data_IF_299791633678
#
_entry.id   IF_299791633678
#
_cell.length_a   1.000
_cell.length_b   1.000
_cell.length_c   1.000
_cell.angle_alpha   90.00
_cell.angle_beta   90.00
_cell.angle_gamma   90.00
#
_symmetry.space_group_name_H-M   'P 1'
#
loop_
_entity.id
_entity.type
_entity.pdbx_description
1 polymer ?
#
# COMPACT_ATOMS: atom_id res chain seq x y z
N UNK A 1 88.49 -14.45 -78.08
CA UNK A 1 87.90 -13.55 -77.82
C UNK A 1 86.50 -13.14 -78.38
N UNK A 2 85.30 -13.40 -77.89
CA UNK A 2 84.15 -13.10 -78.48
C UNK A 2 83.56 -12.42 -77.13
N UNK A 3 83.01 -11.46 -77.55
CA UNK A 3 82.60 -9.81 -77.09
C UNK A 3 80.96 -10.26 -76.80
N UNK A 4 80.57 -10.48 -75.98
CA UNK A 4 79.21 -11.02 -75.64
C UNK A 4 78.19 -9.42 -75.92
N UNK A 5 77.96 -9.27 -77.16
CA UNK A 5 76.57 -8.11 -77.16
C UNK A 5 75.68 -8.63 -76.16
N UNK A 6 74.89 -8.33 -75.47
CA UNK A 6 73.64 -8.27 -74.94
C UNK A 6 72.58 -6.93 -75.42
N UNK A 7 71.68 -7.47 -76.02
CA UNK A 7 70.90 -6.60 -76.83
C UNK A 7 70.50 -5.56 -75.55
N UNK A 8 70.36 -4.10 -76.65
CA UNK A 8 70.05 -2.81 -75.75
C UNK A 8 68.36 -2.90 -74.97
N UNK A 9 67.46 -3.76 -75.43
CA UNK A 9 65.97 -4.24 -75.29
C UNK A 9 66.19 -4.74 -73.99
N UNK A 10 67.11 -5.34 -73.72
CA UNK A 10 67.07 -6.43 -72.35
C UNK A 10 67.55 -5.60 -71.37
N UNK A 11 68.02 -4.68 -71.50
CA UNK A 11 68.90 -3.33 -70.40
C UNK A 11 67.48 -2.61 -70.19
N UNK A 12 66.57 -1.99 -70.95
CA UNK A 12 65.85 -1.39 -71.11
C UNK A 12 64.28 -2.09 -70.15
N UNK A 13 64.32 -3.27 -70.53
CA UNK A 13 63.26 -4.24 -70.14
C UNK A 13 63.61 -4.08 -68.37
N UNK A 14 64.89 -4.57 -68.12
CA UNK A 14 65.10 -4.45 -66.87
C UNK A 14 64.88 -3.21 -66.03
N UNK A 15 65.29 -2.08 -66.58
CA UNK A 15 65.07 -0.62 -65.83
C UNK A 15 63.76 -0.29 -65.66
N UNK A 16 62.79 -0.80 -66.40
CA UNK A 16 61.26 -1.08 -66.22
C UNK A 16 61.20 -2.20 -65.19
N UNK A 17 61.28 -2.90 -65.20
CA UNK A 17 60.76 -3.99 -64.35
C UNK A 17 61.21 -3.66 -63.19
N UNK A 18 62.63 -3.01 -62.69
CA UNK A 18 63.34 -2.81 -61.51
C UNK A 18 62.54 -1.20 -61.15
N UNK A 19 61.80 -0.77 -61.60
CA UNK A 19 61.34 0.30 -61.39
C UNK A 19 59.67 0.44 -61.22
N UNK A 20 58.98 -0.42 -61.92
CA UNK A 20 57.97 -0.64 -61.79
C UNK A 20 57.26 -1.75 -60.61
N UNK A 21 58.52 -2.92 -60.22
CA UNK A 21 58.22 -3.72 -58.63
C UNK A 21 57.86 -3.06 -57.81
N UNK A 22 59.20 -2.02 -57.31
CA UNK A 22 58.79 -0.99 -56.15
C UNK A 22 57.64 -0.05 -55.99
N UNK A 23 57.23 0.19 -57.22
CA UNK A 23 56.03 1.57 -57.60
C UNK A 23 54.88 0.40 -57.84
N UNK A 24 54.31 -0.26 -57.92
CA UNK A 24 53.49 -1.14 -57.87
C UNK A 24 53.62 -1.88 -55.93
N UNK A 25 54.50 -2.21 -55.46
CA UNK A 25 54.31 -2.14 -53.96
C UNK A 25 54.60 -1.27 -53.32
N UNK A 26 54.75 -0.01 -53.86
CA UNK A 26 54.15 0.67 -52.82
C UNK A 26 53.14 1.55 -53.32
N UNK A 27 52.11 1.21 -54.21
CA UNK A 27 50.95 1.88 -54.91
C UNK A 27 50.10 0.37 -53.80
N UNK A 28 50.02 -0.43 -53.70
CA UNK A 28 49.70 -1.30 -53.12
C UNK A 28 49.85 -1.38 -51.37
N UNK A 29 51.03 -0.98 -50.83
CA UNK A 29 50.92 -0.93 -49.53
C UNK A 29 50.13 0.45 -49.00
N UNK A 30 50.20 1.62 -49.97
CA UNK A 30 49.28 3.16 -49.72
C UNK A 30 47.77 2.38 -50.34
N UNK A 31 47.33 1.82 -50.53
CA UNK A 31 45.75 1.09 -50.95
C UNK A 31 45.55 0.51 -49.87
N UNK A 32 46.68 -0.58 -48.92
CA UNK A 32 46.39 -1.32 -47.52
C UNK A 32 46.29 -0.26 -46.44
N UNK A 33 47.14 0.38 -46.74
CA UNK A 33 47.11 1.73 -45.46
C UNK A 33 45.53 2.44 -45.14
N UNK A 34 45.49 2.67 -46.70
CA UNK A 34 44.05 3.17 -47.06
C UNK A 34 42.74 2.60 -46.88
N UNK A 35 42.58 1.47 -46.83
CA UNK A 35 41.50 0.49 -46.37
C UNK A 35 41.17 0.12 -45.21
N UNK A 36 43.00 0.27 -44.40
CA UNK A 36 42.98 -0.28 -42.95
C UNK A 36 42.46 0.87 -41.95
N UNK A 37 42.40 2.09 -42.96
CA UNK A 37 42.11 3.34 -42.26
C UNK A 37 40.73 3.46 -41.89
N UNK A 38 40.27 3.21 -43.45
CA UNK A 38 38.50 3.60 -42.90
C UNK A 38 37.88 2.56 -43.00
N UNK A 39 38.53 1.19 -43.05
CA UNK A 39 37.48 0.18 -42.52
C UNK A 39 38.53 -0.44 -40.96
N UNK A 40 38.34 0.01 -39.87
CA UNK A 40 38.60 -0.39 -38.65
C UNK A 40 38.45 -1.81 -38.46
N UNK A 41 39.57 -2.27 -38.14
CA UNK A 41 39.30 -3.94 -37.56
C UNK A 41 39.70 -4.74 -36.47
N UNK A 42 39.24 -5.32 -35.29
CA UNK A 42 39.82 -5.18 -34.02
C UNK A 42 39.55 -7.16 -34.01
N UNK A 43 40.53 -7.75 -33.47
CA UNK A 43 40.61 -9.00 -33.20
C UNK A 43 40.34 -9.22 -31.52
N UNK A 44 40.25 -7.91 -30.88
CA UNK A 44 40.18 -7.69 -29.48
C UNK A 44 38.77 -7.64 -29.42
N UNK A 45 38.10 -8.88 -29.52
CA UNK A 45 36.38 -9.01 -29.56
C UNK A 45 35.51 -10.34 -28.80
N UNK A 46 34.65 -9.78 -28.25
CA UNK A 46 34.50 -11.10 -27.40
C UNK A 46 33.32 -11.18 -27.89
N UNK A 47 32.05 -11.95 -28.13
CA UNK A 47 30.62 -12.18 -28.29
C UNK A 47 30.20 -12.25 -26.55
N UNK A 48 29.04 -11.71 -25.99
CA UNK A 48 28.86 -11.51 -24.99
C UNK A 48 27.07 -11.71 -25.47
N UNK A 49 26.40 -12.02 -24.46
CA UNK A 49 24.72 -12.31 -24.36
C UNK A 49 24.57 -11.51 -23.00
N UNK A 50 23.57 -11.10 -22.33
CA UNK A 50 22.87 -10.63 -21.24
C UNK A 50 22.67 -12.49 -20.17
N UNK A 51 23.13 -12.49 -19.08
CA UNK A 51 22.79 -13.16 -18.57
C UNK A 51 22.00 -12.73 -16.79
N UNK A 52 21.88 -13.69 -16.35
CA UNK A 52 21.45 -13.27 -15.06
C UNK A 52 21.56 -14.98 -13.83
N UNK A 53 22.09 -14.53 -12.23
CA UNK A 53 21.79 -15.42 -11.84
C UNK A 53 20.53 -15.45 -10.86
N UNK A 54 19.78 -16.69 -11.27
CA UNK A 54 18.68 -17.39 -10.93
C UNK A 54 18.80 -17.86 -9.62
N UNK A 55 18.14 -16.82 -8.43
CA UNK A 55 18.07 -17.16 -7.14
C UNK A 55 16.54 -17.60 -6.81
N UNK A 56 16.30 -18.80 -5.77
CA UNK A 56 14.91 -18.93 -5.13
C UNK A 56 14.45 -17.57 -4.73
N UNK A 57 13.25 -16.83 -4.40
CA UNK A 57 12.50 -16.06 -3.59
C UNK A 57 11.79 -16.42 -2.03
N UNK A 58 12.09 -18.31 -2.08
CA UNK A 58 11.67 -18.70 -0.69
C UNK A 58 12.54 -19.58 0.17
N UNK A 59 13.30 -20.70 0.94
CA UNK A 59 13.66 -20.97 1.42
C UNK A 59 13.00 -22.34 1.57
N UNK A 60 13.89 -23.52 1.31
CA UNK A 60 13.52 -25.07 1.10
C UNK A 60 14.57 -25.67 0.82
N UNK A 61 14.01 -26.81 0.94
CA UNK A 61 14.95 -27.96 0.33
C UNK A 61 14.02 -28.21 -1.42
N UNK A 62 15.62 -28.65 -2.51
CA UNK A 62 14.94 -28.63 -3.68
C UNK A 62 14.30 -30.35 -3.70
N UNK A 63 13.63 -30.08 -4.35
CA UNK A 63 12.66 -31.19 -4.61
C UNK A 63 12.44 -31.58 -5.69
N UNK A 64 12.70 -31.12 -7.17
CA UNK A 64 13.05 -31.77 -8.47
C UNK A 64 13.65 -30.21 -8.81
N UNK A 65 14.51 -31.13 -9.57
CA UNK A 65 15.47 -30.28 -10.92
C UNK A 65 14.72 -30.38 -12.15
N UNK A 66 14.21 -29.57 -12.58
CA UNK A 66 13.74 -30.00 -14.23
C UNK A 66 14.27 -29.42 -15.43
N UNK A 67 15.69 -29.07 -14.88
CA UNK A 67 16.66 -28.65 -16.29
C UNK A 67 17.96 -29.84 -16.22
N UNK A 68 19.03 -29.40 -17.40
CA UNK A 68 19.98 -29.73 -16.63
C UNK A 68 21.20 -28.21 -17.13
N UNK A 69 22.50 -28.89 -16.87
CA UNK A 69 24.04 -27.93 -17.30
C UNK A 69 24.04 -27.62 -18.74
N UNK A 70 23.59 -26.79 -19.19
CA UNK A 70 23.90 -26.21 -20.94
C UNK A 70 22.56 -26.70 -21.40
N UNK A 71 21.35 -27.10 -21.30
CA UNK A 71 20.22 -27.20 -21.83
C UNK A 71 19.84 -25.72 -22.17
N UNK A 72 18.85 -25.61 -23.25
CA UNK A 72 18.35 -24.93 -23.71
C UNK A 72 16.76 -25.14 -23.17
N UNK A 73 16.19 -23.61 -22.31
CA UNK A 73 14.79 -23.54 -21.66
C UNK A 73 13.97 -22.10 -22.43
N UNK A 74 12.83 -22.36 -22.85
CA UNK A 74 11.63 -21.42 -22.90
C UNK A 74 11.19 -20.71 -22.23
N UNK A 75 11.03 -19.02 -21.97
CA UNK A 75 10.45 -18.86 -21.44
C UNK A 75 9.42 -19.33 -20.87
N UNK A 76 9.07 -18.91 -19.56
CA UNK A 76 8.06 -20.08 -18.75
C UNK A 76 7.87 -21.15 -18.45
N UNK A 77 9.07 -22.05 -18.55
CA UNK A 77 9.83 -23.16 -18.17
C UNK A 77 9.88 -23.49 -17.12
N UNK A 78 9.42 -24.53 -16.59
CA UNK A 78 10.41 -24.63 -15.19
C UNK A 78 11.40 -25.25 -14.71
N UNK A 79 12.13 -24.35 -13.85
CA UNK A 79 13.54 -24.66 -13.62
C UNK A 79 13.65 -25.28 -12.47
N UNK A 80 13.36 -25.15 -11.23
CA UNK A 80 13.38 -26.34 -10.17
C UNK A 80 12.27 -25.74 -9.04
N UNK A 81 12.12 -26.72 -8.67
CA UNK A 81 10.63 -26.81 -7.28
C UNK A 81 11.40 -26.92 -5.68
N UNK A 82 10.99 -26.06 -5.18
CA UNK A 82 11.44 -25.93 -3.07
C UNK A 82 10.21 -26.89 -2.95
N UNK A 83 10.26 -27.64 -1.68
CA UNK A 83 9.12 -28.04 -1.05
C UNK A 83 8.19 -27.11 -0.39
N UNK A 84 6.68 -27.10 -1.41
CA UNK A 84 5.49 -25.93 -1.48
C UNK A 84 5.09 -26.76 0.53
N UNK A 85 5.26 -27.44 0.63
CA UNK A 85 4.53 -28.39 1.83
C UNK A 85 4.55 -27.58 3.02
N UNK A 86 5.35 -26.79 3.59
CA UNK A 86 5.37 -26.07 4.49
C UNK A 86 4.85 -24.70 4.48
N UNK A 87 4.70 -24.39 3.26
CA UNK A 87 4.11 -23.20 2.65
C UNK A 87 2.45 -23.22 2.51
N UNK A 88 2.33 -24.17 1.97
CA UNK A 88 1.01 -24.95 1.97
C UNK A 88 0.25 -24.89 3.16
N UNK A 89 1.10 -25.23 4.44
CA UNK A 89 0.47 -25.61 5.78
C UNK A 89 0.70 -23.89 6.23
N UNK A 90 1.38 -23.01 5.76
CA UNK A 90 1.04 -21.36 6.21
C UNK A 90 -0.23 -21.11 5.63
N UNK A 91 -0.37 -21.29 4.35
CA UNK A 91 -1.45 -21.38 3.65
C UNK A 91 -2.92 -21.18 4.26
N UNK A 92 -2.90 -22.51 4.91
CA UNK A 92 -4.14 -22.94 5.13
C UNK A 92 -4.41 -22.30 6.40
N UNK A 93 -2.86 -22.17 7.58
CA UNK A 93 -2.93 -21.61 8.94
C UNK A 93 -3.81 -20.23 8.60
N UNK A 94 -3.16 -19.10 7.55
CA UNK A 94 -3.91 -18.04 7.42
C UNK A 94 -5.19 -17.70 6.67
N UNK A 95 -5.69 -18.84 6.19
CA UNK A 95 -7.30 -18.82 6.17
C UNK A 95 -8.27 -19.51 6.78
N UNK A 96 -7.45 -20.24 7.59
CA UNK A 96 -8.26 -20.50 8.86
C UNK A 96 -8.02 -19.63 9.87
N UNK A 97 -7.03 -18.72 9.99
CA UNK A 97 -7.15 -17.41 10.67
C UNK A 97 -8.29 -16.55 10.29
N UNK A 98 -8.64 -16.14 9.09
CA UNK A 98 -9.51 -15.38 8.54
C UNK A 98 -10.73 -15.71 8.89
N UNK A 99 -11.14 -17.09 8.55
CA UNK A 99 -12.35 -17.80 8.85
C UNK A 99 -12.81 -17.44 10.65
N UNK A 100 -11.90 -17.36 11.17
CA UNK A 100 -12.04 -17.43 12.79
C UNK A 100 -12.45 -16.43 13.23
N UNK A 101 -11.50 -15.36 12.39
CA UNK A 101 -11.62 -13.67 12.33
C UNK A 101 -13.68 -13.44 12.11
N UNK A 102 -13.56 -14.08 10.53
CA UNK A 102 -14.99 -13.65 10.55
C UNK A 102 -16.08 -14.33 11.64
N UNK A 103 -16.24 -15.51 11.78
CA UNK A 103 -16.90 -16.14 12.95
C UNK A 103 -17.22 -15.07 14.32
N UNK A 104 -15.79 -14.56 14.41
CA UNK A 104 -15.73 -13.63 15.24
C UNK A 104 -16.48 -12.02 14.87
N UNK A 105 -16.20 -11.95 14.24
CA UNK A 105 -17.44 -10.89 13.38
C UNK A 105 -19.25 -11.03 13.66
N UNK A 106 -18.96 -12.23 12.98
CA UNK A 106 -20.82 -12.59 13.18
C UNK A 106 -21.37 -12.88 14.34
N UNK A 107 -20.59 -13.34 15.38
CA UNK A 107 -20.69 -13.15 17.08
C UNK A 107 -21.04 -11.94 17.64
N UNK A 108 -20.17 -11.04 17.03
CA UNK A 108 -20.25 -9.25 17.67
C UNK A 108 -21.28 -9.32 17.15
N UNK A 109 -21.53 -8.70 15.80
CA UNK A 109 -22.83 -8.19 15.53
C UNK A 109 -24.16 -8.82 16.64
N UNK A 110 -24.25 -10.03 16.44
CA UNK A 110 -25.16 -10.76 16.97
C UNK A 110 -25.36 -9.97 18.35
N UNK A 111 -24.43 -9.69 19.42
CA UNK A 111 -24.18 -9.32 20.62
C UNK A 111 -24.28 -7.46 20.24
N UNK A 112 -24.23 -6.87 19.68
CA UNK A 112 -24.12 -5.73 19.10
C UNK A 112 -25.97 -5.66 18.69
N UNK A 113 -26.46 -6.36 17.71
CA UNK A 113 -27.97 -6.14 17.93
C UNK A 113 -28.67 -6.90 19.22
N UNK A 114 -28.46 -7.44 19.85
CA UNK A 114 -28.86 -7.62 21.13
C UNK A 114 -28.45 -6.66 22.41
N UNK A 115 -27.28 -5.78 22.12
CA UNK A 115 -27.14 -4.87 22.77
C UNK A 115 -28.29 -3.30 22.47
N UNK A 116 -28.43 -3.57 21.54
CA UNK A 116 -29.14 -2.10 20.53
C UNK A 116 -30.64 -2.59 21.07
N UNK A 117 -31.08 -3.44 21.08
CA UNK A 117 -32.24 -4.08 21.75
C UNK A 117 -32.96 -3.79 23.00
N UNK A 118 -31.87 -3.84 23.77
CA UNK A 118 -31.54 -3.41 25.39
C UNK A 118 -31.63 -1.92 25.18
N UNK A 119 -30.86 -0.95 24.09
CA UNK A 119 -31.10 0.13 24.40
C UNK A 119 -32.29 0.44 23.64
N UNK A 120 -33.23 0.00 23.01
CA UNK A 120 -34.83 0.05 22.77
C UNK A 120 -35.83 0.35 23.95
N UNK A 121 -35.22 -0.99 24.38
CA UNK A 121 -36.47 -1.11 26.32
C UNK A 121 -35.95 0.05 26.88
N UNK A 122 -34.85 -0.19 27.09
CA UNK A 122 -34.53 1.46 28.26
C UNK A 122 -34.86 2.61 27.42
N UNK A 123 -35.59 2.65 26.25
CA UNK A 123 -35.86 4.11 25.57
C UNK A 123 -37.26 4.01 25.86
N UNK A 124 -37.68 3.03 25.38
CA UNK A 124 -39.29 2.70 26.16
C UNK A 124 -39.65 2.95 27.21
N UNK A 125 -38.69 2.45 28.39
CA UNK A 125 -39.02 2.60 29.52
C UNK A 125 -38.92 4.13 30.37
N UNK A 126 -37.77 4.84 29.54
CA UNK A 126 -37.85 6.60 29.72
C UNK A 126 -39.09 7.14 29.32
N UNK A 127 -39.49 6.76 28.60
CA UNK A 127 -40.44 7.37 27.67
C UNK A 127 -41.83 7.28 28.26
N UNK A 128 -42.23 5.85 28.79
CA UNK A 128 -43.06 5.25 30.24
C UNK A 128 -42.62 6.37 31.52
N UNK A 129 -41.60 6.25 32.30
CA UNK A 129 -42.01 7.08 32.94
C UNK A 129 -41.75 8.59 33.25
N UNK A 130 -41.50 9.31 31.49
CA UNK A 130 -42.06 10.41 31.40
C UNK A 130 -43.68 10.47 31.56
N UNK A 131 -44.34 9.69 31.00
CA UNK A 131 -45.73 9.75 30.88
C UNK A 131 -46.21 9.43 32.39
N UNK A 132 -45.44 8.97 33.23
CA UNK A 132 -46.00 9.16 34.79
C UNK A 132 -45.79 10.31 35.50
N UNK A 133 -45.14 11.14 34.61
CA UNK A 133 -44.52 12.48 35.43
C UNK A 133 -45.49 13.65 34.70
N UNK A 134 -46.01 13.46 33.54
CA UNK A 134 -47.21 14.30 32.98
C UNK A 134 -48.63 13.57 34.09
N UNK A 135 -48.88 12.60 34.52
CA UNK A 135 -49.83 12.18 35.04
C UNK A 135 -49.94 12.89 36.62
N UNK A 136 -48.33 12.78 37.34
CA UNK A 136 -48.53 13.10 38.60
C UNK A 136 -48.39 14.42 39.13
N UNK A 137 -47.85 15.49 37.66
CA UNK A 137 -47.83 16.67 37.16
C UNK A 137 -49.86 17.28 37.10
N UNK A 138 -50.34 16.12 36.26
CA UNK A 138 -51.85 16.50 36.41
C UNK A 138 -52.81 16.41 37.29
N UNK A 139 -51.98 15.77 38.16
CA UNK A 139 -52.52 15.00 39.68
C UNK A 139 -52.42 16.37 40.66
N UNK A 140 -51.40 16.95 40.73
CA UNK A 140 -50.82 18.49 41.18
C UNK A 140 -51.93 19.55 40.81
N UNK A 141 -51.75 19.82 39.65
CA UNK A 141 -53.05 20.75 39.27
C UNK A 141 -54.62 20.70 39.65
N UNK A 142 -54.80 19.10 39.66
CA UNK A 142 -55.97 19.04 40.17
C UNK A 142 -56.05 18.70 41.75
N UNK A 143 -55.17 18.89 42.34
CA UNK A 143 -55.30 18.91 44.02
C UNK A 143 -54.88 20.43 44.02
N UNK A 144 -54.48 21.56 43.66
CA UNK A 144 -54.56 22.58 43.32
C UNK A 144 -55.89 23.68 43.04
N UNK A 145 -56.53 22.93 42.09
CA UNK A 145 -58.00 23.53 41.60
C UNK A 145 -58.76 23.49 43.28
N UNK A 146 -58.68 21.72 43.64
CA UNK A 146 -59.48 21.41 45.26
C UNK A 146 -59.05 22.27 46.26
N UNK A 147 -57.85 23.14 46.45
CA UNK A 147 -57.75 23.85 47.64
C UNK A 147 -58.50 25.05 46.91
N UNK A 148 -58.17 25.76 45.59
CA UNK A 148 -58.74 26.90 45.02
C UNK A 148 -60.68 27.22 45.57
N UNK A 149 -60.93 25.85 45.37
CA UNK A 149 -62.71 25.60 45.94
C UNK A 149 -62.46 25.54 47.19
N UNK A 150 -61.90 25.10 47.66
CA UNK A 150 -61.95 24.99 49.48
C UNK A 150 -61.92 26.30 49.86
N UNK A 151 -61.04 27.15 48.97
CA UNK A 151 -60.85 28.69 49.61
C UNK A 151 -62.36 29.27 49.29
N UNK A 152 -62.58 29.57 48.53
CA UNK A 152 -63.70 29.76 48.05
C UNK A 152 -64.94 29.43 48.81
N UNK A 153 -64.80 28.55 49.60
CA UNK A 153 -66.20 28.00 50.50
C UNK A 153 -65.80 28.92 51.37
N UNK A 154 -64.42 28.75 51.94
CA UNK A 154 -64.19 29.39 53.39
C UNK A 154 -64.24 30.54 53.21
N UNK A 155 -63.58 31.77 52.11
CA UNK A 155 -64.45 33.08 51.74
C UNK A 155 -65.98 33.03 51.80
N UNK A 156 -66.66 32.46 51.70
CA UNK A 156 -67.83 32.49 51.81
C UNK A 156 -68.64 32.36 52.65
N UNK A 157 -68.14 31.42 53.92
CA UNK A 157 -68.34 31.09 55.34
C UNK A 157 -68.13 32.24 56.02
N UNK A 158 -67.31 32.86 55.96
CA UNK A 158 -66.28 33.94 56.64
C UNK A 158 -67.64 35.26 56.25
N UNK A 159 -67.64 35.50 54.76
CA UNK A 159 -68.73 36.77 54.73
C UNK A 159 -70.46 36.39 55.55
N UNK A 160 -70.56 35.28 55.55
CA UNK A 160 -71.97 34.74 56.27
C UNK A 160 -71.91 35.22 58.05
N UNK A 161 -70.88 34.77 58.30
CA UNK A 161 -70.64 34.97 59.91
C UNK A 161 -70.03 36.59 59.89
N UNK A 162 -69.72 37.15 58.94
CA UNK A 162 -69.72 38.46 59.28
C UNK A 162 -70.63 39.11 58.86
N UNK A 163 -71.74 38.58 58.17
CA UNK A 163 -73.01 39.48 57.86
C UNK A 163 -73.90 39.32 59.65
N UNK A 164 -73.93 37.82 59.53
CA UNK A 164 -74.65 37.42 61.26
C UNK A 164 -73.75 38.29 62.49
N UNK A 165 -72.95 37.93 62.36
CA UNK A 165 -72.21 38.82 63.81
C UNK A 165 -72.84 40.53 63.57
N UNK A 166 -72.82 41.06 62.39
CA UNK A 166 -73.20 42.67 62.18
C UNK A 166 -74.47 42.46 62.91
N UNK A 167 -75.52 41.69 62.24
CA UNK A 167 -76.63 41.48 62.49
C UNK A 167 -76.93 41.35 64.23
N UNK A 168 -76.36 40.62 64.84
CA UNK A 168 -76.27 40.18 66.35
C UNK A 168 -76.16 41.69 66.68
N UNK A 169 -74.67 42.25 66.97
CA UNK A 169 -74.05 43.33 67.24
C UNK A 169 -75.35 44.41 67.41
N UNK A 170 -75.90 44.34 66.14
CA UNK A 170 -76.98 45.65 65.90
C UNK A 170 -78.22 45.52 66.89
N UNK A 171 -78.46 44.18 66.94
CA UNK A 171 -79.74 43.74 67.78
C UNK A 171 -79.42 43.55 69.49
N UNK A 172 -78.21 43.43 69.58
CA UNK A 172 -77.77 43.19 71.44
C UNK A 172 -78.09 44.78 71.90
N UNK A 173 -77.47 45.69 71.55
CA UNK A 173 -78.32 47.04 72.09
C UNK A 173 -79.32 47.31 72.35
N UNK A 174 -80.18 47.17 71.18
CA UNK A 174 -81.71 47.12 71.16
C UNK A 174 -82.56 46.11 72.26
N UNK A 175 -82.20 45.48 72.69
CA UNK A 175 -82.72 44.59 73.80
C UNK A 175 -82.72 45.49 74.93
N UNK A 176 -81.39 46.21 75.26
CA UNK A 176 -81.52 47.12 76.70
C UNK A 176 -82.69 48.01 76.67
N UNK A 177 -83.22 48.59 75.38
CA UNK A 177 -83.94 49.59 75.36
C UNK A 177 -85.70 49.08 74.95
N UNK A 178 -85.52 47.48 75.15
CA UNK A 178 -86.72 46.92 74.77
C UNK A 178 -86.97 46.55 73.59
N UNK A 179 -86.80 46.82 72.74
CA UNK A 179 -87.31 47.15 71.23
C UNK A 179 -87.19 45.50 70.43
N UNK A 180 -86.52 45.15 71.05
CA UNK A 180 -86.40 43.49 70.81
C UNK A 180 -86.47 42.06 71.56
N UNK A 181 -87.05 41.28 71.57
CA UNK A 181 -87.05 40.59 72.61
C UNK A 181 -85.74 39.22 72.90
N UNK A 182 -85.73 39.14 74.36
CA UNK A 182 -84.33 37.89 74.82
C UNK A 182 -84.49 36.65 73.40
N UNK A 183 -85.81 35.80 72.97
CA UNK A 183 -85.39 34.88 71.90
C UNK A 183 -84.72 35.47 70.88
N UNK A 184 -85.05 36.69 70.56
CA UNK A 184 -84.48 37.34 69.16
C UNK A 184 -82.78 37.54 69.24
N UNK A 185 -82.70 37.92 70.24
CA UNK A 185 -81.14 37.55 70.57
C UNK A 185 -80.12 36.68 71.02
N UNK A 186 -81.26 35.97 71.42
CA UNK A 186 -80.55 34.10 71.39
C UNK A 186 -80.50 33.15 70.48
N UNK A 187 -81.28 33.53 69.81
CA UNK A 187 -81.37 33.09 68.19
C UNK A 187 -80.62 33.74 66.94
N UNK A 188 -80.10 35.11 67.19
CA UNK A 188 -79.21 35.61 66.69
C UNK A 188 -77.60 35.27 67.05
N UNK A 189 -77.45 34.75 68.29
CA UNK A 189 -76.38 34.83 69.18
C UNK A 189 -76.06 32.94 68.54
N UNK A 190 -76.87 32.57 69.14
CA UNK A 190 -76.82 30.96 68.20
C UNK A 190 -76.20 30.75 66.79
N UNK A 191 -77.30 31.44 66.20
CA UNK A 191 -76.76 31.59 64.33
C UNK A 191 -75.25 32.29 64.54
N UNK A 192 -74.93 33.13 65.02
CA UNK A 192 -73.44 33.56 64.70
C UNK A 192 -72.72 32.09 65.24
N UNK A 193 -72.53 31.24 66.40
CA UNK A 193 -72.34 30.45 66.74
C UNK A 193 -72.34 29.11 66.04
N UNK A 194 -73.71 28.90 65.27
CA UNK A 194 -73.36 27.56 63.97
C UNK A 194 -72.51 28.53 63.04
N UNK A 195 -72.63 29.33 62.33
CA UNK A 195 -71.88 30.30 61.38
C UNK A 195 -70.09 30.28 61.99
N UNK A 196 -70.09 30.59 63.02
CA UNK A 196 -68.39 30.23 63.40
C UNK A 196 -67.86 28.89 63.53
N UNK A 197 -68.70 27.96 63.63
CA UNK A 197 -68.26 26.08 63.33
C UNK A 197 -68.48 26.53 61.61
N UNK A 198 -68.69 27.01 61.30
CA UNK A 198 -69.26 26.34 59.80
C UNK A 198 -67.79 27.34 58.84
N UNK A 199 -67.39 27.88 59.77
CA UNK A 199 -65.97 28.76 59.21
C UNK A 199 -64.70 27.61 59.80
N UNK A 200 -64.89 27.15 61.08
CA UNK A 200 -64.27 26.38 61.03
C UNK A 200 -63.85 25.09 60.69
N UNK A 201 -64.75 24.46 60.45
CA UNK A 201 -64.85 23.11 59.63
C UNK A 201 -64.51 23.50 57.99
N UNK A 202 -64.82 24.67 57.22
CA UNK A 202 -64.34 25.06 55.97
C UNK A 202 -62.77 25.19 55.92
N UNK A 203 -62.41 25.86 57.65
CA UNK A 203 -60.90 26.01 57.35
C UNK A 203 -60.38 24.65 57.59
N UNK A 204 -60.73 23.35 58.16
CA UNK A 204 -60.16 22.26 58.21
C UNK A 204 -60.27 21.41 56.73
N UNK A 205 -61.30 22.02 55.85
CA UNK A 205 -61.42 21.32 54.64
C UNK A 205 -60.05 22.07 53.29
N UNK A 206 -59.75 23.31 54.26
CA UNK A 206 -58.26 23.71 53.52
C UNK A 206 -57.52 23.38 53.74
N UNK A 207 -57.40 23.16 55.17
CA UNK A 207 -55.95 21.93 55.57
C UNK A 207 -56.03 20.75 54.98
N UNK A 208 -56.97 19.95 54.72
CA UNK A 208 -57.02 18.82 54.13
C UNK A 208 -56.59 18.72 52.35
N UNK A 209 -57.08 19.69 51.82
CA UNK A 209 -56.57 19.95 50.24
C UNK A 209 -55.38 20.25 49.89
N UNK A 210 -54.83 20.97 50.79
CA UNK A 210 -53.43 21.71 50.97
C UNK A 210 -52.23 20.57 51.56
N UNK A 211 -52.77 19.34 51.99
CA UNK A 211 -52.53 18.18 52.89
C UNK A 211 -52.32 17.42 51.76
N UNK A 212 -53.19 17.02 50.10
CA UNK A 212 -53.48 16.29 49.61
C UNK A 212 -52.47 17.36 48.36
N UNK A 213 -52.47 18.44 48.27
CA UNK A 213 -51.06 18.93 47.42
C UNK A 213 -50.32 18.77 47.51
N UNK A 214 -49.61 18.78 48.94
CA UNK A 214 -48.27 18.38 49.68
C UNK A 214 -48.22 16.77 48.56
N UNK A 215 -49.30 16.06 49.32
CA UNK A 215 -48.84 14.22 48.48
C UNK A 215 -48.61 14.91 47.52
N UNK A 216 -49.72 15.18 46.34
CA UNK A 216 -49.23 15.20 44.86
C UNK A 216 -48.07 15.22 44.56
N UNK A 217 -47.06 16.70 45.00
CA UNK A 217 -45.95 17.27 44.95
C UNK A 217 -44.82 16.38 45.26
N UNK A 218 -44.90 15.04 45.79
CA UNK A 218 -44.18 14.06 46.50
C UNK A 218 -44.17 12.96 45.63
N UNK A 219 -45.63 12.84 45.02
CA UNK A 219 -45.48 11.92 43.78
C UNK A 219 -45.10 12.43 42.72
N UNK A 220 -45.25 13.52 42.41
CA UNK A 220 -44.18 14.30 41.30
C UNK A 220 -42.94 14.28 41.17
N UNK A 221 -42.10 14.75 42.27
CA UNK A 221 -40.89 14.48 42.84
C UNK A 221 -40.65 13.01 42.94
N UNK A 222 -41.45 12.21 42.96
CA UNK A 222 -40.96 10.69 43.15
C UNK A 222 -40.68 10.28 41.39
N UNK A 223 -41.44 10.33 40.81
CA UNK A 223 -42.00 10.35 39.27
C UNK A 223 -40.61 10.76 38.66
N UNK A 224 -40.56 12.69 38.72
CA UNK A 224 -38.99 12.63 38.46
C UNK A 224 -38.00 12.27 38.50
N UNK A 225 -37.45 11.93 39.55
CA UNK A 225 -36.58 10.79 40.08
C UNK A 225 -36.03 9.83 39.95
N UNK A 226 -37.65 8.86 39.29
CA UNK A 226 -37.72 7.85 38.97
C UNK A 226 -37.87 8.61 36.66
N UNK A 227 -37.91 8.91 36.62
CA UNK A 227 -37.56 9.05 35.30
C UNK A 227 -35.98 10.00 35.11
N UNK A 228 -35.65 10.03 36.50
CA UNK A 228 -34.28 10.65 35.98
C UNK A 228 -33.01 9.37 35.99
N UNK A 229 -33.59 8.20 36.57
CA UNK A 229 -33.03 6.93 37.47
C UNK A 229 -32.94 5.90 35.50
N UNK A 230 -34.12 6.35 34.75
CA UNK A 230 -34.46 5.98 33.56
C UNK A 230 -33.39 6.35 32.34
N UNK A 231 -33.33 7.43 32.20
CA UNK A 231 -32.52 8.12 31.75
C UNK A 231 -31.12 7.68 32.10
N UNK A 232 -30.63 7.74 33.18
CA UNK A 232 -29.27 6.88 33.68
C UNK A 232 -28.94 5.82 32.96
N UNK A 233 -30.51 4.60 32.99
CA UNK A 233 -30.25 3.60 32.76
C UNK A 233 -30.07 3.56 31.30
N UNK A 234 -30.77 4.36 30.55
CA UNK A 234 -30.35 4.53 28.68
C UNK A 234 -29.20 5.12 28.68
N UNK A 235 -28.30 5.90 29.18
CA UNK A 235 -27.13 6.45 28.94
C UNK A 235 -26.20 5.28 29.19
N UNK A 236 -26.75 4.33 30.21
CA UNK A 236 -25.23 3.41 30.63
C UNK A 236 -25.95 2.38 29.26
N UNK A 237 -26.95 1.78 29.02
CA UNK A 237 -27.26 0.96 27.76
C UNK A 237 -26.31 1.39 26.62
N UNK A 238 -26.53 2.58 26.20
CA UNK A 238 -25.93 3.43 25.42
C UNK A 238 -24.80 3.17 25.40
N UNK A 239 -24.05 3.50 26.09
CA UNK A 239 -22.33 3.72 26.18
C UNK A 239 -22.09 1.77 26.07
N UNK A 240 -22.73 1.15 26.43
CA UNK A 240 -22.60 -0.52 26.62
C UNK A 240 -22.27 -1.14 25.13
N UNK A 241 -23.27 -0.18 24.20
CA UNK A 241 -22.82 -0.79 22.86
C UNK A 241 -21.57 -1.33 22.28
N UNK A 242 -21.09 -2.46 21.86
CA UNK A 242 -19.73 -2.19 20.94
C UNK A 242 -19.73 -2.14 19.30
N UNK A 243 -18.58 -1.64 18.95
CA UNK A 243 -18.18 -1.44 17.65
C UNK A 243 -17.43 -2.19 17.12
N UNK A 244 -18.02 -2.72 15.76
CA UNK A 244 -17.04 -3.96 14.99
C UNK A 244 -15.98 -3.33 14.61
N UNK A 245 -15.95 -1.86 14.39
CA UNK A 245 -14.02 -1.33 14.05
C UNK A 245 -13.05 -1.79 14.34
N UNK A 246 -12.83 -2.36 15.21
CA UNK A 246 -11.50 -3.25 15.84
C UNK A 246 -11.25 -4.83 14.82
N UNK A 247 -12.31 -5.06 14.48
CA UNK A 247 -12.32 -6.46 14.33
C UNK A 247 -12.28 -6.21 12.76
N UNK A 248 -12.86 -5.69 12.36
CA UNK A 248 -12.82 -5.11 10.85
C UNK A 248 -11.63 -4.76 10.31
N UNK A 249 -10.96 -4.02 11.05
CA UNK A 249 -9.68 -3.66 11.10
C UNK A 249 -8.37 -4.78 10.79
N UNK A 250 -8.49 -5.86 11.44
CA UNK A 250 -7.79 -6.77 11.48
C UNK A 250 -7.82 -7.70 9.91
N UNK A 251 -9.58 -7.67 9.15
CA UNK A 251 -9.71 -8.28 7.98
C UNK A 251 -8.69 -7.83 6.92
N UNK A 252 -8.09 -6.49 7.32
CA UNK A 252 -6.99 -6.49 6.02
C UNK A 252 -5.82 -7.19 6.24
N UNK A 253 -5.37 -7.06 7.77
CA UNK A 253 -4.22 -7.39 7.74
C UNK A 253 -4.04 -9.30 7.82
N UNK A 254 -5.61 -9.76 7.39
CA UNK A 254 -5.45 -11.18 8.02
C UNK A 254 -5.38 -11.16 6.44
N UNK A 255 -6.00 -10.90 5.21
CA UNK A 255 -5.63 -10.17 3.90
C UNK A 255 -4.57 -10.49 3.13
N UNK A 256 -3.56 -9.52 4.04
CA UNK A 256 -2.31 -9.62 3.66
C UNK A 256 -1.70 -10.29 3.79
N UNK A 257 -1.80 -11.19 5.30
CA UNK A 257 -1.30 -12.65 5.81
C UNK A 257 -1.40 -13.64 4.43
N UNK A 258 -2.81 -13.66 3.90
CA UNK A 258 -3.30 -14.67 3.16
C UNK A 258 -2.55 -14.37 1.98
N UNK A 259 -2.18 -13.18 1.36
CA UNK A 259 -1.32 -13.08 0.24
C UNK A 259 -0.02 -13.02 0.17
N UNK A 260 0.76 -13.42 1.24
CA UNK A 260 1.61 -12.93 1.49
C UNK A 260 2.23 -14.67 1.69
N UNK A 261 1.46 -15.88 2.20
CA UNK A 261 1.14 -17.09 2.16
C UNK A 261 1.17 -17.40 0.73
N UNK A 262 0.29 -17.12 -0.13
CA UNK A 262 -0.11 -17.47 -1.58
C UNK A 262 1.23 -16.97 -2.03
N UNK A 263 1.49 -15.85 -2.45
CA UNK A 263 3.30 -15.42 -2.72
C UNK A 263 4.27 -16.53 -2.59
N UNK A 264 4.68 -16.48 -0.92
CA UNK A 264 5.56 -17.55 -0.99
C UNK A 264 5.32 -18.61 -1.60
N UNK A 265 4.15 -19.66 -1.10
CA UNK A 265 3.76 -20.98 -2.06
C UNK A 265 3.63 -20.66 -3.79
N UNK A 266 3.70 -19.38 -4.42
CA UNK A 266 3.76 -19.70 -5.85
C UNK A 266 5.59 -19.52 -6.15
N UNK A 267 6.18 -18.71 -5.18
CA UNK A 267 7.45 -18.79 -5.56
C UNK A 267 8.31 -19.88 -4.82
N UNK A 268 7.30 -21.18 -4.87
CA UNK A 268 7.99 -22.55 -4.37
C UNK A 268 8.46 -23.11 -5.90
N UNK A 269 7.88 -22.47 -7.25
CA UNK A 269 8.07 -23.00 -8.72
C UNK A 269 8.75 -21.54 -8.86
N UNK A 270 9.95 -21.77 -9.65
CA UNK A 270 11.01 -20.90 -10.99
C UNK A 270 11.25 -21.20 -11.36
N UNK A 271 10.65 -20.75 -12.06
CA UNK A 271 10.34 -20.37 -13.65
C UNK A 271 11.03 -19.86 -14.45
N UNK A 272 11.70 -19.52 -16.04
CA UNK A 272 12.26 -19.17 -16.77
C UNK A 272 11.78 -17.89 -17.47
N UNK A 273 12.55 -16.74 -17.51
CA UNK A 273 11.48 -15.62 -17.03
C UNK A 273 12.08 -14.74 -18.84
N UNK A 274 12.56 -15.45 -19.42
CA UNK A 274 13.15 -15.19 -21.27
C UNK A 274 13.31 -16.41 -21.85
N UNK A 275 13.83 -16.68 -23.09
CA UNK A 275 14.59 -18.10 -23.48
C UNK A 275 16.25 -17.97 -23.42
N UNK A 276 15.97 -19.24 -22.53
CA UNK A 276 17.63 -18.96 -22.22
C UNK A 276 18.40 -20.56 -22.36
N UNK A 277 20.04 -20.40 -22.41
CA UNK A 277 20.25 -21.66 -21.89
C UNK A 277 20.81 -21.44 -20.69
N UNK A 278 20.74 -22.70 -19.64
CA UNK A 278 21.17 -22.52 -18.29
C UNK A 278 22.83 -23.02 -18.31
N UNK A 279 23.18 -22.38 -17.02
CA UNK A 279 24.71 -22.53 -17.08
C UNK A 279 25.09 -22.40 -15.56
N UNK A 280 26.50 -22.81 -15.47
CA UNK A 280 26.63 -23.37 -13.87
C UNK A 280 25.69 -23.88 -13.11
N UNK A 281 25.42 -24.67 -13.20
CA UNK A 281 24.22 -25.85 -12.64
C UNK A 281 25.41 -26.26 -11.55
N UNK A 282 25.41 -26.24 -10.51
CA UNK A 282 26.32 -26.63 -9.10
C UNK A 282 25.44 -27.10 -8.14
N UNK A 283 23.77 -27.33 -8.26
CA UNK A 283 22.48 -27.66 -7.14
C UNK A 283 22.44 -29.02 -7.66
N UNK A 284 21.93 -29.92 -6.83
CA UNK A 284 21.71 -30.81 -6.92
C UNK A 284 20.24 -31.19 -6.34
N UNK A 285 19.42 -32.36 -6.79
CA UNK A 285 18.03 -32.56 -5.91
C UNK A 285 18.80 -32.68 -4.22
N UNK A 286 17.40 -32.15 -3.55
CA UNK A 286 17.72 -32.66 -2.04
C UNK A 286 18.90 -31.29 -1.58
N UNK A 287 18.95 -30.33 -2.03
CA UNK A 287 20.23 -29.43 -1.65
C UNK A 287 19.38 -28.25 -1.09
N UNK A 288 19.51 -27.67 -0.57
CA UNK A 288 18.47 -26.58 0.27
C UNK A 288 19.28 -25.44 -0.48
N UNK A 289 18.24 -24.71 -0.64
CA UNK A 289 17.71 -23.47 -1.49
C UNK A 289 17.67 -22.38 -0.40
N UNK A 290 18.71 -21.09 -0.89
CA UNK A 290 18.13 -20.04 0.58
C UNK A 290 18.19 -18.48 -0.23
N UNK A 291 16.92 -17.93 -0.02
CA UNK A 291 16.58 -16.88 -0.18
C UNK A 291 17.12 -15.80 -0.53
N UNK A 292 17.45 -15.32 -2.22
CA UNK A 292 18.74 -14.70 -2.77
C UNK A 292 19.69 -15.34 -3.14
N UNK A 293 20.22 -16.34 -2.74
CA UNK A 293 21.15 -16.97 -3.05
C UNK A 293 21.09 -17.62 -4.81
N UNK A 294 21.98 -17.33 -5.24
CA UNK A 294 22.19 -17.76 -6.52
C UNK A 294 22.91 -19.57 -7.16
N UNK A 295 21.67 -20.13 -7.53
CA UNK A 295 21.72 -21.35 -7.80
C UNK A 295 22.62 -21.55 -9.03
N UNK A 296 22.19 -20.91 -10.03
CA UNK A 296 22.62 -21.09 -11.62
C UNK A 296 22.80 -19.87 -11.93
N UNK A 297 23.41 -19.85 -13.57
CA UNK A 297 22.70 -18.84 -14.41
C UNK A 297 22.06 -18.95 -15.44
N UNK A 298 21.39 -17.97 -16.09
CA UNK A 298 20.89 -18.21 -17.39
C UNK A 298 21.16 -17.28 -18.17
N UNK A 299 21.64 -17.54 -19.54
CA UNK A 299 22.58 -16.46 -20.44
C UNK A 299 21.30 -16.44 -21.48
N UNK A 300 20.93 -15.22 -21.50
CA UNK A 300 19.78 -15.20 -22.56
C UNK A 300 20.38 -15.60 -23.92
N UNK A 301 19.55 -16.01 -24.63
CA UNK A 301 19.73 -16.54 -26.03
C UNK A 301 19.30 -15.46 -27.02
N UNK A 302 18.29 -14.86 -26.77
CA UNK A 302 17.20 -14.12 -27.67
C UNK A 302 18.51 -12.90 -28.77
N UNK A 303 19.68 -12.30 -27.94
CA UNK A 303 20.49 -11.07 -28.52
C UNK A 303 21.95 -11.57 -27.96
N UNK A 304 22.46 -11.26 -29.26
CA UNK A 304 24.12 -11.78 -29.14
C UNK A 304 24.79 -10.27 -29.30
N UNK A 305 25.76 -10.00 -28.98
CA UNK A 305 26.58 -8.72 -28.95
C UNK A 305 27.97 -9.04 -29.23
N UNK A 306 28.67 -8.84 -30.34
CA UNK A 306 30.14 -8.70 -30.37
C UNK A 306 30.57 -7.56 -29.48
N UNK A 307 31.23 -7.29 -28.46
CA UNK A 307 31.69 -6.73 -27.73
C UNK A 307 33.21 -6.40 -28.41
N UNK A 308 33.35 -5.43 -29.09
CA UNK A 308 34.92 -5.41 -29.81
C UNK A 308 35.87 -4.00 -29.18
N UNK A 309 36.96 -4.34 -28.85
CA UNK A 309 37.64 -3.03 -28.62
C UNK A 309 38.39 -2.61 -28.92
N UNK A 310 37.61 -1.09 -30.00
CA UNK A 310 38.84 -0.97 -30.88
C UNK A 310 39.64 0.73 -30.22
N UNK A 311 41.00 1.13 -30.99
CA UNK A 311 41.72 2.36 -30.24
C UNK A 311 40.48 3.30 -30.28
N UNK A 312 41.32 4.29 -29.53
CA UNK A 312 40.74 5.49 -29.65
C UNK A 312 40.78 6.29 -31.16
N UNK A 313 41.91 6.02 -31.65
CA UNK A 313 42.16 6.48 -33.24
C UNK A 313 40.78 6.70 -34.57
N UNK A 314 40.40 4.90 -34.04
CA UNK A 314 39.23 4.15 -34.74
C UNK A 314 37.95 4.74 -34.82
N UNK A 315 37.50 5.51 -33.29
CA UNK A 315 36.25 5.53 -32.92
C UNK A 315 35.65 6.49 -33.83
N UNK A 316 36.83 7.41 -34.25
CA UNK A 316 36.10 9.13 -34.80
C UNK A 316 35.12 8.24 -36.26
N UNK A 317 35.15 7.05 -36.61
CA UNK A 317 34.43 6.15 -38.09
C UNK A 317 33.22 5.53 -37.36
N UNK A 318 33.51 5.11 -36.26
CA UNK A 318 32.49 4.32 -35.80
C UNK A 318 31.53 4.85 -35.17
N UNK A 319 30.25 4.80 -35.39
CA UNK A 319 28.82 5.29 -35.49
C UNK A 319 27.62 4.60 -34.84
N UNK A 320 26.82 4.48 -33.99
CA UNK A 320 25.56 3.44 -33.79
C UNK A 320 24.96 3.98 -35.39
N UNK A 321 24.43 2.33 -35.39
CA UNK A 321 24.06 1.88 -36.58
C UNK A 321 25.00 1.76 -37.93
N UNK A 322 26.21 1.81 -37.48
CA UNK A 322 26.86 1.39 -38.92
C UNK A 322 27.45 0.05 -38.72
N UNK A 323 27.31 -0.79 -40.03
CA UNK A 323 27.15 -2.56 -40.08
C UNK A 323 28.65 -2.96 -40.18
N UNK A 324 28.90 -3.74 -39.62
CA UNK A 324 29.97 -4.36 -39.51
C UNK A 324 30.06 -6.11 -39.66
N UNK A 325 30.84 -6.67 -39.83
CA UNK A 325 31.16 -8.00 -40.07
C UNK A 325 31.50 -8.58 -38.92
N UNK A 326 30.80 -9.68 -38.40
CA UNK A 326 31.31 -10.32 -37.56
C UNK A 326 32.06 -11.65 -37.16
N UNK A 327 32.94 -12.17 -37.16
CA UNK A 327 33.60 -13.32 -37.31
C UNK A 327 33.80 -14.51 -35.66
N UNK A 328 33.59 -15.01 -35.83
CA UNK A 328 33.87 -15.82 -34.57
C UNK A 328 34.52 -16.99 -34.85
N UNK A 329 36.06 -17.06 -33.59
CA UNK A 329 36.74 -17.65 -34.32
C UNK A 329 36.51 -19.56 -34.16
N UNK A 330 35.38 -19.60 -33.04
CA UNK A 330 34.95 -21.03 -33.39
C UNK A 330 34.44 -21.57 -34.91
N UNK A 331 33.96 -20.51 -35.56
CA UNK A 331 33.48 -20.77 -37.21
C UNK A 331 34.13 -19.66 -38.14
N UNK A 332 35.81 -19.73 -38.19
CA UNK A 332 36.00 -18.40 -38.92
C UNK A 332 35.68 -18.83 -40.45
N UNK A 333 34.97 -19.24 -41.05
CA UNK A 333 34.50 -19.39 -42.36
C UNK A 333 33.30 -18.62 -42.22
N UNK A 334 32.28 -18.75 -41.31
CA UNK A 334 30.99 -17.90 -41.20
C UNK A 334 30.95 -16.35 -41.10
N UNK A 335 30.69 -15.59 -41.84
CA UNK A 335 30.46 -14.33 -41.62
C UNK A 335 28.91 -14.04 -40.85
N UNK A 336 28.67 -13.52 -40.25
CA UNK A 336 27.66 -12.62 -39.34
C UNK A 336 27.45 -11.31 -39.41
N UNK A 337 26.67 -10.77 -39.99
CA UNK A 337 26.23 -9.47 -40.02
C UNK A 337 25.92 -8.49 -38.87
N UNK A 338 26.20 -8.09 -38.71
CA UNK A 338 26.36 -6.62 -37.39
C UNK A 338 25.86 -5.41 -37.61
N UNK A 339 25.11 -5.01 -36.41
CA UNK A 339 24.94 -3.38 -36.79
C UNK A 339 25.62 -3.15 -35.01
N UNK A 340 26.33 -1.96 -35.37
CA UNK A 340 26.88 -1.28 -33.83
C UNK A 340 25.70 -0.86 -33.21
N UNK A 341 25.10 -1.61 -31.93
CA UNK A 341 24.16 -0.89 -31.06
C UNK A 341 25.22 0.44 -30.37
N UNK A 342 25.94 0.68 -29.86
CA UNK A 342 26.71 1.65 -29.08
C UNK A 342 28.18 1.45 -29.07
N UNK A 343 29.06 2.80 -28.76
CA UNK A 343 30.18 2.97 -28.33
C UNK A 343 30.17 3.23 -26.95
N UNK A 344 30.83 2.73 -26.76
CA UNK A 344 31.49 3.08 -25.06
C UNK A 344 32.06 4.56 -24.71
N UNK A 345 31.45 5.11 -23.78
CA UNK A 345 31.56 6.39 -23.52
C UNK A 345 32.81 6.73 -22.12
N UNK A 346 33.08 5.30 -21.85
CA UNK A 346 34.33 5.42 -20.89
C UNK A 346 34.95 4.49 -20.59
N UNK A 347 36.05 4.25 -20.00
CA UNK A 347 36.75 3.29 -19.57
C UNK A 347 37.35 3.13 -18.25
N UNK A 348 37.70 1.91 -17.86
CA UNK A 348 38.52 2.45 -16.37
C UNK A 348 39.41 3.14 -16.19
N UNK A 349 40.56 4.15 -16.14
CA UNK A 349 41.91 4.61 -16.19
C UNK A 349 42.46 3.30 -15.98
N UNK A 350 43.54 2.88 -16.64
CA UNK A 350 45.14 2.05 -15.59
C UNK A 350 45.29 2.67 -14.75
N UNK A 351 45.18 1.62 -13.53
CA UNK A 351 45.75 2.60 -11.88
C UNK A 351 47.42 2.36 -11.98
N UNK A 352 47.74 2.33 -12.80
CA UNK A 352 49.36 2.75 -13.72
C UNK A 352 49.86 3.82 -13.64
N UNK A 353 48.24 4.48 -14.63
CA UNK A 353 48.65 5.73 -15.02
C UNK A 353 48.01 6.94 -14.15
N UNK A 354 46.98 6.40 -13.63
CA UNK A 354 45.91 7.41 -12.60
C UNK A 354 46.26 7.10 -11.07
N UNK A 355 46.95 7.57 -10.45
CA UNK A 355 47.15 7.03 -8.99
C UNK A 355 45.67 6.99 -8.40
N UNK A 356 45.30 6.01 -7.63
CA UNK A 356 44.58 5.51 -7.00
C UNK A 356 44.01 7.01 -5.64
N UNK A 357 42.79 7.69 -6.28
CA UNK A 357 42.29 9.07 -5.75
C UNK A 357 41.42 8.21 -4.60
N UNK A 358 42.75 8.97 -3.60
CA UNK A 358 42.77 8.91 -2.04
C UNK A 358 42.31 10.53 -1.96
N UNK A 359 41.49 10.50 -0.42
CA UNK A 359 41.33 11.92 -0.20
C UNK A 359 42.22 12.81 -0.15
N UNK A 360 43.12 13.74 -0.25
CA UNK A 360 44.29 14.47 -0.26
C UNK A 360 44.85 14.88 -1.68
N UNK A 361 46.28 15.22 -1.60
CA UNK A 361 46.86 15.32 -2.97
C UNK A 361 47.01 14.23 -3.58
N UNK A 362 46.90 14.31 -4.96
CA UNK A 362 46.97 12.91 -6.31
C UNK A 362 48.15 12.93 -6.05
N UNK A 363 48.65 11.16 -5.67
CA UNK A 363 50.06 10.79 -5.79
C UNK A 363 50.40 10.46 -7.63
N UNK A 364 51.20 11.17 -7.72
CA UNK A 364 51.08 10.98 -9.24
C UNK A 364 52.93 9.92 -9.29
N UNK A 365 52.52 9.03 -9.57
CA UNK A 365 54.00 8.14 -9.66
C UNK A 365 54.66 8.72 -11.26
N UNK A 366 56.03 8.98 -11.12
CA UNK A 366 56.94 9.21 -11.95
C UNK A 366 56.94 8.29 -12.64
N UNK A 367 56.48 7.55 -14.15
CA UNK A 367 56.28 6.37 -15.29
C UNK A 367 57.55 6.82 -16.12
N UNK A 368 59.04 6.06 -16.54
CA UNK A 368 59.54 5.75 -17.53
C UNK A 368 58.23 5.74 -18.69
N UNK A 369 57.72 5.83 -18.72
CA UNK A 369 56.39 5.12 -19.86
C UNK A 369 56.57 6.39 -21.04
N UNK A 370 57.66 5.93 -21.93
CA UNK A 370 58.21 6.96 -23.13
C UNK A 370 56.96 6.58 -24.35
N UNK A 371 56.23 5.33 -23.90
CA UNK A 371 55.02 4.82 -25.24
C UNK A 371 53.80 5.06 -24.67
N UNK A 372 52.95 5.58 -25.33
CA UNK A 372 51.61 5.94 -24.66
C UNK A 372 51.42 4.27 -25.30
N UNK A 373 50.33 3.70 -25.02
CA UNK A 373 49.44 3.20 -25.67
C UNK A 373 48.11 3.34 -26.14
N UNK A 374 47.56 3.40 -27.06
CA UNK A 374 46.47 4.06 -27.28
C UNK A 374 45.22 3.51 -26.39
N UNK A 375 44.28 4.23 -25.99
CA UNK A 375 42.82 3.59 -24.87
C UNK A 375 42.65 2.71 -25.98
N UNK A 376 41.79 1.50 -25.28
CA UNK A 376 40.93 0.70 -26.37
C UNK A 376 38.99 1.39 -25.67
N UNK A 377 38.10 1.42 -26.99
CA UNK A 377 36.84 1.13 -25.84
C UNK A 377 36.33 0.05 -26.63
N UNK A 378 35.14 -0.49 -25.61
CA UNK A 378 34.34 -1.31 -26.16
C UNK A 378 32.93 -0.46 -27.24
N UNK A 379 33.14 -1.42 -27.89
CA UNK A 379 32.35 -1.23 -28.82
C UNK A 379 31.19 -2.12 -28.99
N UNK A 380 29.85 -2.04 -29.04
CA UNK A 380 28.97 -2.79 -28.51
C UNK A 380 28.16 -3.23 -30.59
N UNK A 381 28.42 -4.47 -30.86
CA UNK A 381 27.95 -5.06 -32.14
C UNK A 381 26.80 -6.24 -31.73
N UNK A 382 25.86 -5.40 -32.32
CA UNK A 382 24.32 -6.67 -32.00
C UNK A 382 24.69 -7.41 -33.53
N UNK A 383 25.01 -8.91 -33.32
CA UNK A 383 24.93 -9.98 -34.24
C UNK A 383 23.99 -10.21 -34.37
N UNK A 384 23.43 -10.11 -36.05
CA UNK A 384 22.10 -10.65 -36.50
C UNK A 384 22.26 -11.99 -37.32
N UNK A 385 22.31 -13.30 -36.51
CA UNK A 385 22.22 -14.60 -36.67
C UNK A 385 20.57 -15.17 -36.62
N UNK A 386 20.71 -16.11 -37.23
CA UNK A 386 20.11 -17.15 -36.77
C UNK A 386 19.25 -17.50 -35.48
N UNK A 387 18.18 -18.03 -35.02
CA UNK A 387 18.03 -17.88 -33.42
C UNK A 387 18.82 -19.29 -33.42
N UNK A 388 18.60 -20.63 -34.36
CA UNK A 388 19.46 -21.80 -33.79
C UNK A 388 20.93 -21.86 -34.08
N UNK A 389 21.76 -20.44 -34.10
CA UNK A 389 22.78 -20.37 -34.23
C UNK A 389 23.64 -20.28 -32.77
N UNK A 390 24.12 -21.54 -32.32
CA UNK A 390 24.62 -21.28 -30.31
C UNK A 390 25.98 -21.03 -30.26
N UNK A 391 25.91 -19.58 -30.35
CA UNK A 391 26.92 -18.74 -29.44
C UNK A 391 27.34 -18.93 -27.89
N UNK A 392 28.91 -18.76 -27.83
CA UNK A 392 29.17 -18.70 -26.02
C UNK A 392 29.64 -17.73 -25.78
N UNK A 393 29.11 -17.09 -24.56
CA UNK A 393 29.52 -15.64 -23.82
C UNK A 393 31.27 -16.01 -23.57
N UNK A 394 31.88 -15.22 -23.69
CA UNK A 394 33.35 -14.83 -24.31
C UNK A 394 33.94 -15.85 -25.21
N UNK A 395 33.31 -16.33 -26.40
CA UNK A 395 33.95 -16.87 -27.62
C UNK A 395 34.78 -15.38 -27.91
N UNK A 396 35.72 -16.10 -28.52
CA UNK A 396 36.65 -14.98 -29.38
C UNK A 396 36.24 -14.81 -30.72
N UNK A 397 36.21 -12.87 -30.92
CA UNK A 397 35.59 -13.09 -32.44
C UNK A 397 36.83 -11.82 -32.81
N UNK A 398 36.16 -11.52 -34.39
CA UNK A 398 36.49 -10.28 -35.56
C UNK A 398 35.71 -9.51 -35.85
N UNK A 399 35.90 -8.48 -35.24
CA UNK A 399 34.97 -7.62 -35.75
C UNK A 399 35.61 -6.19 -37.19
N UNK A 400 34.97 -6.77 -38.40
CA UNK A 400 35.13 -5.48 -39.11
C UNK A 400 34.04 -4.33 -39.54
N UNK A 401 34.77 -2.96 -39.08
CA UNK A 401 33.43 -2.15 -39.73
C UNK A 401 33.50 -1.93 -41.09
N UNK A 402 32.14 -2.04 -41.57
CA UNK A 402 31.82 -1.55 -43.18
C UNK A 402 31.75 -0.22 -43.13
N UNK A 403 31.98 0.72 -43.89
CA UNK A 403 31.73 1.95 -44.66
C UNK A 403 29.61 2.23 -45.19
N UNK A 404 29.37 3.28 -44.11
CA UNK A 404 28.22 3.36 -44.74
C UNK A 404 28.40 3.44 -46.24
N UNK A 405 27.16 2.26 -46.95
CA UNK A 405 27.12 2.56 -48.04
C UNK A 405 26.68 3.74 -48.30
N UNK A 406 27.17 4.74 -49.45
CA UNK A 406 26.54 6.53 -49.28
C UNK A 406 24.93 5.97 -50.27
N UNK A 407 23.81 6.09 -49.03
CA UNK A 407 22.90 5.21 -49.70
C UNK A 407 22.05 6.17 -50.65
N UNK A 408 21.85 5.77 -51.46
CA UNK A 408 20.94 5.94 -52.48
C UNK A 408 19.92 6.71 -52.21
N UNK A 409 19.70 8.12 -51.79
CA UNK A 409 18.30 8.86 -52.24
C UNK A 409 17.50 8.36 -52.94
N UNK A 410 16.31 8.00 -52.27
CA UNK A 410 15.13 7.77 -52.72
C UNK A 410 13.97 8.51 -51.44
#
# INVERSE_FOLDING_TARGET
MAENDVPIQRKRLGKIVSVAIPAAAFLTGLMVIYETSIYPRTDDAEVFANFIGIAPQVDGPITTIAVQDNAFIKQGGLLFEIDSRPYEYALERARSGQRTLEGQIVDETRTIASQESAVGAAHANTESAAANVDRAAAAVTEAQAHVAGAKAELDRAQAELLYTSNNFHRLEPLLAEQFVTVDQVDQARTTVIARQQAVDQSRSQVALAEAQVLSARAQYEQAKAAMQQSHAQLAQSQHSVLTLEPLTAQREGKAATIRTAEYNLNNCRVYAPFDARVTNLTISQGAYAHTGQQVFTLIDTSIWWAVANFRETQLRHIKPGLHADVYVLSRPNVRYDGIVDSVGFGVRPDATLVGSFSPGLPDVQRTLNWVHLATRYPVRVRILAPETEPFRVSESAVVVMRPARSGSKR
#
